data_IF_554434159617
#
_entry.id   IF_554434159617
#
_cell.length_a   1.000
_cell.length_b   1.000
_cell.length_c   1.000
_cell.angle_alpha   90.00
_cell.angle_beta   90.00
_cell.angle_gamma   90.00
#
_symmetry.space_group_name_H-M   'P 1'
#
loop_
_entity.id
_entity.type
_entity.pdbx_description
1 polymer ?
#
# COMPACT_ATOMS: atom_id res chain seq x y z
N UNK A 1 -26.34 15.62 20.78
CA UNK A 1 -25.96 16.48 19.68
C UNK A 1 -24.62 16.45 19.06
N UNK A 2 -24.96 15.27 17.86
CA UNK A 2 -23.61 15.17 17.03
C UNK A 2 -23.24 16.51 16.37
N UNK A 3 -21.61 17.10 16.26
CA UNK A 3 -21.11 17.82 15.88
C UNK A 3 -20.37 18.24 14.21
N UNK A 4 -21.05 18.87 13.75
CA UNK A 4 -20.28 18.41 12.06
C UNK A 4 -19.53 17.93 11.65
N UNK A 5 -18.48 17.88 12.52
CA UNK A 5 -16.79 16.21 12.66
C UNK A 5 -17.16 15.00 12.40
N UNK A 6 -18.21 14.69 13.56
CA UNK A 6 -18.75 13.73 13.80
C UNK A 6 -19.67 13.26 12.54
N UNK A 7 -20.24 14.10 12.64
CA UNK A 7 -21.40 13.72 11.04
C UNK A 7 -20.92 13.42 10.07
N UNK A 8 -19.73 14.37 9.84
CA UNK A 8 -18.60 14.27 8.30
C UNK A 8 -18.19 12.80 8.24
N UNK A 9 -18.15 11.73 9.05
CA UNK A 9 -17.96 10.70 9.10
C UNK A 9 -19.18 9.58 9.73
N UNK A 10 -20.13 10.18 9.07
CA UNK A 10 -21.11 9.39 8.97
C UNK A 10 -21.25 8.41 7.60
N UNK A 11 -21.03 7.22 7.70
CA UNK A 11 -21.53 6.23 6.41
C UNK A 11 -22.47 5.76 6.31
N UNK A 12 -22.83 5.51 5.17
CA UNK A 12 -24.47 4.70 4.42
C UNK A 12 -24.39 3.63 5.66
N UNK A 13 -25.66 3.58 6.06
CA UNK A 13 -25.95 2.37 6.97
C UNK A 13 -25.96 0.59 6.04
N UNK A 14 -26.61 0.93 4.64
CA UNK A 14 -26.73 -0.13 3.71
C UNK A 14 -25.09 -0.25 3.21
N UNK A 15 -25.00 -1.79 2.86
CA UNK A 15 -23.54 -1.98 2.47
C UNK A 15 -23.59 -1.81 1.01
N UNK A 16 -25.05 -1.75 0.22
CA UNK A 16 -25.08 -1.12 -1.31
C UNK A 16 -24.89 0.21 -1.39
N UNK A 17 -25.05 1.15 -0.17
CA UNK A 17 -25.32 2.68 -0.23
C UNK A 17 -23.72 2.58 0.05
N UNK A 18 -23.42 2.19 0.54
CA UNK A 18 -21.59 2.39 1.41
C UNK A 18 -20.88 2.03 -0.30
N UNK A 19 -21.04 0.82 -0.67
CA UNK A 19 -20.22 -0.03 -1.89
C UNK A 19 -20.31 1.48 -2.98
N UNK A 20 -21.93 1.76 -3.41
CA UNK A 20 -21.86 3.04 -3.85
C UNK A 20 -21.13 4.33 -3.91
N UNK A 21 -20.99 4.67 -2.87
CA UNK A 21 -20.23 5.61 -2.18
C UNK A 21 -18.47 5.57 -2.08
N UNK A 22 -18.03 4.52 -2.43
CA UNK A 22 -16.48 4.27 -1.93
C UNK A 22 -15.85 3.60 -3.23
N UNK A 23 -17.02 2.66 -4.03
CA UNK A 23 -16.44 2.28 -5.65
C UNK A 23 -15.63 3.19 -6.39
N UNK A 24 -15.09 2.58 -7.36
CA UNK A 24 -15.19 3.51 -8.45
C UNK A 24 -15.43 2.82 -10.17
N UNK A 25 -16.28 3.00 -11.01
CA UNK A 25 -16.81 2.32 -12.15
C UNK A 25 -15.58 2.07 -13.04
N UNK A 26 -15.60 1.15 -13.27
CA UNK A 26 -14.89 1.00 -14.98
C UNK A 26 -15.16 1.85 -16.04
N UNK A 27 -14.25 2.36 -16.66
CA UNK A 27 -14.12 3.16 -18.06
C UNK A 27 -14.27 2.49 -18.90
N UNK A 28 -14.32 2.34 -20.17
CA UNK A 28 -13.95 1.62 -21.21
C UNK A 28 -12.83 2.22 -22.07
N UNK A 29 -12.40 1.89 -22.61
CA UNK A 29 -11.02 2.29 -23.84
C UNK A 29 -11.00 1.51 -24.71
N UNK A 30 -11.64 1.94 -25.88
CA UNK A 30 -11.76 1.95 -26.68
C UNK A 30 -10.33 2.44 -27.61
N UNK A 31 -9.42 2.63 -27.56
CA UNK A 31 -8.22 3.37 -27.61
C UNK A 31 -7.46 2.46 -28.04
N UNK A 32 -7.58 1.08 -26.98
CA UNK A 32 -6.55 -0.26 -26.44
C UNK A 32 -6.21 -0.21 -27.66
N UNK A 33 -7.02 -0.70 -28.82
CA UNK A 33 -7.18 -1.61 -30.07
C UNK A 33 -6.48 -0.54 -31.21
N UNK A 34 -6.30 0.40 -31.02
CA UNK A 34 -5.93 1.26 -31.96
C UNK A 34 -4.35 1.56 -31.85
N UNK A 35 -3.88 1.09 -30.59
CA UNK A 35 -2.39 1.21 -30.29
C UNK A 35 -1.61 -0.02 -30.36
N UNK A 36 -0.15 0.68 -30.28
CA UNK A 36 1.06 -1.28 -30.87
C UNK A 36 0.32 -1.86 -29.28
N UNK A 37 1.04 -3.22 -29.51
CA UNK A 37 0.61 -4.18 -28.53
C UNK A 37 1.06 -4.03 -26.93
N UNK A 38 2.29 -3.53 -26.99
CA UNK A 38 2.99 -3.00 -25.87
C UNK A 38 2.81 -1.79 -25.48
N UNK A 39 2.61 -0.81 -26.13
CA UNK A 39 1.72 0.62 -25.72
C UNK A 39 0.13 0.37 -24.91
N UNK A 40 -0.56 -0.50 -25.71
CA UNK A 40 -2.09 -0.70 -25.33
C UNK A 40 -1.76 -2.28 -24.05
N UNK A 41 -0.35 -2.88 -23.17
CA UNK A 41 -0.42 -3.50 -22.47
C UNK A 41 -0.30 -2.79 -21.29
N UNK A 42 0.47 -1.57 -21.47
CA UNK A 42 0.84 -0.47 -20.45
C UNK A 42 -0.33 0.04 -19.96
N UNK A 43 -1.18 0.84 -20.67
CA UNK A 43 -2.36 1.55 -20.72
C UNK A 43 -3.06 0.58 -20.05
N UNK A 44 -3.84 -0.27 -20.79
CA UNK A 44 -4.51 -1.59 -20.14
C UNK A 44 -3.95 -1.42 -18.06
N UNK A 45 -2.75 -1.63 -18.33
CA UNK A 45 -2.31 -2.18 -17.13
C UNK A 45 -2.89 -0.66 -16.22
N UNK A 46 -2.75 0.04 -16.20
CA UNK A 46 -2.91 1.45 -16.23
C UNK A 46 -4.53 1.43 -15.74
N UNK A 47 -5.25 1.36 -16.88
CA UNK A 47 -6.91 1.33 -16.93
C UNK A 47 -7.43 0.35 -15.81
N UNK A 48 -6.98 -0.56 -15.83
CA UNK A 48 -7.06 -1.70 -14.71
C UNK A 48 -6.97 -1.32 -12.85
N UNK A 49 -6.04 -0.32 -12.96
CA UNK A 49 -5.93 0.14 -11.83
C UNK A 49 -6.90 1.54 -11.22
N UNK A 50 -7.26 2.02 -11.82
CA UNK A 50 -8.07 2.86 -12.03
C UNK A 50 -9.67 2.73 -10.85
N UNK A 51 -9.96 1.61 -11.64
CA UNK A 51 -11.72 1.26 -11.00
C UNK A 51 -11.37 0.12 -9.66
N UNK A 52 -12.13 0.68 -8.56
CA UNK A 52 -12.32 -0.42 -7.43
C UNK A 52 -13.43 -0.83 -7.07
N UNK A 53 -13.76 -2.41 -6.76
CA UNK A 53 -15.01 -2.99 -6.42
C UNK A 53 -14.34 -3.22 -4.88
N UNK A 54 -15.53 -3.05 -4.17
CA UNK A 54 -15.30 -3.04 -2.53
C UNK A 54 -15.60 -4.95 -2.57
N UNK A 55 -14.92 -5.43 -1.87
CA UNK A 55 -15.57 -7.36 -0.96
C UNK A 55 -16.27 -6.32 -0.02
N UNK A 56 -17.23 -7.84 0.60
CA UNK A 56 -17.80 -7.47 2.63
C UNK A 56 -16.79 -7.30 3.25
N UNK A 57 -15.33 -7.91 3.12
CA UNK A 57 -14.07 -7.66 3.49
C UNK A 57 -13.84 -5.98 3.80
N UNK A 58 -14.01 -5.33 3.00
CA UNK A 58 -13.45 -4.12 2.53
C UNK A 58 -14.36 -3.26 2.84
N UNK A 59 -15.30 -3.14 2.97
CA UNK A 59 -16.75 -2.60 3.69
C UNK A 59 -16.71 -2.60 5.00
N UNK A 60 -16.42 -4.06 5.97
CA UNK A 60 -16.29 -4.45 6.75
C UNK A 60 -15.16 -3.32 7.55
N UNK A 61 -13.79 -3.73 6.96
CA UNK A 61 -13.07 -2.79 7.55
C UNK A 61 -12.38 -1.17 6.91
N UNK A 62 -13.47 -0.54 6.18
CA UNK A 62 -13.85 0.46 5.90
C UNK A 62 -14.84 1.13 7.35
N UNK A 63 -15.70 0.58 7.64
CA UNK A 63 -16.47 0.86 8.80
C UNK A 63 -15.67 0.57 9.86
N UNK A 64 -14.93 -0.29 10.32
CA UNK A 64 -13.98 -0.42 11.57
C UNK A 64 -13.04 0.95 11.42
N UNK A 65 -12.61 1.06 10.33
CA UNK A 65 -11.79 2.15 10.12
C UNK A 65 -12.04 3.78 10.73
N UNK A 66 -13.64 3.72 9.74
CA UNK A 66 -14.31 5.11 9.92
C UNK A 66 -14.61 5.47 11.68
N UNK A 67 -15.07 4.03 12.34
CA UNK A 67 -15.57 4.46 13.41
C UNK A 67 -14.71 4.61 14.81
N UNK A 68 -13.18 4.24 14.22
CA UNK A 68 -12.29 4.59 15.17
C UNK A 68 -11.91 6.33 14.64
N UNK A 69 -11.98 6.52 13.64
CA UNK A 69 -12.00 7.99 13.53
C UNK A 69 -13.49 8.77 14.27
N UNK A 70 -13.96 8.30 14.05
CA UNK A 70 -15.49 8.97 15.04
C UNK A 70 -15.51 8.67 16.14
N UNK A 71 -14.96 7.84 16.64
CA UNK A 71 -14.09 7.89 18.56
C UNK A 71 -13.62 8.74 18.56
N UNK A 72 -12.56 9.11 17.85
CA UNK A 72 -11.15 10.14 17.94
C UNK A 72 -11.87 11.87 18.19
N UNK A 73 -13.55 11.74 16.81
CA UNK A 73 -14.02 13.13 16.64
C UNK A 73 -14.88 13.49 17.77
N UNK A 74 -15.18 12.29 18.54
CA UNK A 74 -16.23 12.43 19.64
C UNK A 74 -15.31 12.82 20.68
N UNK A 75 -13.84 12.45 20.28
CA UNK A 75 -12.85 12.89 22.03
C UNK A 75 -12.06 14.67 21.70
N UNK A 76 -12.31 14.73 20.44
CA UNK A 76 -11.43 15.97 19.88
C UNK A 76 -11.90 17.37 19.52
N UNK A 77 -13.37 16.79 19.25
CA UNK A 77 -14.30 18.03 18.64
C UNK A 77 -15.93 17.46 19.15
N UNK A 78 -15.72 17.75 20.43
CA UNK A 78 -17.10 17.50 20.91
C UNK A 78 -17.88 18.78 21.28
N UNK A 79 -17.03 20.04 20.78
CA UNK A 79 -17.70 20.95 21.02
C UNK A 79 -17.22 21.71 19.79
N UNK A 80 -17.75 22.86 19.43
CA UNK A 80 -16.80 24.18 18.75
C UNK A 80 -15.89 24.80 19.99
N UNK A 81 -16.18 25.04 20.91
CA UNK A 81 -15.20 26.02 21.84
C UNK A 81 -13.85 24.70 21.50
N UNK A 82 -14.12 23.01 21.58
CA UNK A 82 -12.90 22.63 21.54
C UNK A 82 -12.24 22.56 20.89
N UNK A 83 -12.82 22.90 19.45
CA UNK A 83 -12.31 22.17 17.81
C UNK A 83 -11.84 24.28 18.04
N UNK A 84 -12.29 25.11 18.33
CA UNK A 84 -11.03 26.46 18.23
C UNK A 84 -10.29 26.58 18.68
N UNK A 85 -10.12 26.06 19.63
CA UNK A 85 -9.31 25.74 20.54
C UNK A 85 -7.42 25.30 19.89
N UNK A 86 -8.16 24.05 19.39
CA UNK A 86 -7.27 22.96 19.02
C UNK A 86 -6.55 23.18 17.62
N UNK A 87 -8.02 24.16 16.82
CA UNK A 87 -7.83 24.47 16.02
C UNK A 87 -6.04 25.98 16.02
N UNK A 88 -6.42 26.96 16.81
CA UNK A 88 -5.10 27.79 17.51
C UNK A 88 -3.97 27.08 18.19
N UNK A 89 -4.18 25.93 18.15
CA UNK A 89 -2.90 24.89 18.42
C UNK A 89 -2.44 24.65 19.81
N UNK A 90 -3.43 24.69 20.56
CA UNK A 90 -3.96 24.26 21.99
C UNK A 90 -4.47 22.58 21.99
N UNK A 91 -2.99 21.80 22.17
CA UNK A 91 -3.38 20.25 22.31
C UNK A 91 -4.71 20.36 23.31
N UNK A 92 -5.41 19.51 22.82
CA UNK A 92 -6.50 18.47 24.03
C UNK A 92 -6.04 17.36 24.85
N UNK A 93 -6.29 17.42 25.71
CA UNK A 93 -5.76 16.58 26.90
C UNK A 93 -5.57 14.89 26.46
N UNK A 94 -6.04 14.22 25.38
CA UNK A 94 -6.29 13.41 24.31
C UNK A 94 -4.99 12.85 23.95
N UNK A 95 -3.88 12.54 25.37
CA UNK A 95 -2.45 12.56 25.01
C UNK A 95 -1.92 10.89 24.07
N UNK A 96 -2.40 10.29 23.96
CA UNK A 96 -2.52 8.85 23.25
C UNK A 96 -2.56 8.89 21.46
N UNK A 97 -1.19 8.67 21.46
CA UNK A 97 -1.15 8.49 19.86
C UNK A 97 -1.74 7.09 19.36
N UNK A 98 -2.63 7.38 18.77
CA UNK A 98 -3.79 6.09 18.19
C UNK A 98 -2.92 5.83 17.19
N UNK A 99 -1.73 4.81 16.66
CA UNK A 99 -1.45 4.02 15.88
C UNK A 99 -1.89 2.86 15.52
N UNK A 100 -2.55 2.50 14.20
CA UNK A 100 -2.97 0.99 13.88
C UNK A 100 -2.50 0.56 13.00
N UNK A 101 -2.06 -1.16 12.51
CA UNK A 101 -1.73 -1.48 11.96
C UNK A 101 -2.83 -2.40 10.45
N UNK A 102 -2.69 -1.83 9.30
CA UNK A 102 -3.19 -2.53 8.56
C UNK A 102 -2.34 -3.83 8.02
N UNK A 103 -2.72 -5.03 7.66
CA UNK A 103 -1.70 -5.88 6.84
C UNK A 103 -2.36 -6.60 6.03
N UNK A 104 -1.01 -7.49 4.74
CA UNK A 104 -1.99 -8.33 4.22
C UNK A 104 -0.92 -8.84 3.35
N UNK A 105 -1.00 -9.81 1.96
CA UNK A 105 -0.05 -9.99 1.04
C UNK A 105 -0.44 -8.93 0.05
N UNK A 106 1.25 -8.76 -0.75
CA UNK A 106 1.12 -7.85 -1.88
C UNK A 106 0.32 -8.26 -2.27
N UNK A 107 -0.45 -7.08 -3.23
CA UNK A 107 -1.44 -6.83 -3.91
C UNK A 107 -2.61 -6.80 -4.14
N UNK A 108 -3.18 -7.50 -1.88
CA UNK A 108 -4.43 -7.55 -1.55
C UNK A 108 -5.40 -7.13 -2.00
N UNK A 109 -4.94 -5.35 -1.95
CA UNK A 109 -5.91 -4.96 -2.29
C UNK A 109 -5.83 -3.31 -0.84
N UNK A 110 -4.92 -3.47 -0.13
CA UNK A 110 -4.31 -2.59 1.21
C UNK A 110 -4.78 -1.27 0.60
N UNK A 111 -4.21 -0.05 -0.75
CA UNK A 111 -3.67 0.90 -0.98
C UNK A 111 -5.07 1.33 -1.79
N UNK A 112 -6.08 0.16 -2.75
CA UNK A 112 -7.43 1.19 -2.57
C UNK A 112 -8.30 0.99 -1.62
N UNK A 113 -8.19 -0.06 -0.68
CA UNK A 113 -8.65 0.36 0.67
C UNK A 113 -9.10 1.42 1.21
N UNK A 114 -7.20 1.83 1.17
CA UNK A 114 -7.13 3.27 1.90
C UNK A 114 -7.72 4.55 0.94
N UNK A 115 -7.28 4.11 -0.15
CA UNK A 115 -7.91 5.76 -0.84
C UNK A 115 -9.66 5.34 -0.88
N UNK A 116 -10.95 4.23 -0.99
CA UNK A 116 -11.85 4.26 -0.75
C UNK A 116 -12.26 4.71 0.34
N UNK A 117 -11.38 4.57 1.85
CA UNK A 117 -11.63 5.48 2.85
C UNK A 117 -11.62 7.32 2.58
N UNK A 118 -11.12 7.55 2.27
CA UNK A 118 -10.62 8.55 1.74
C UNK A 118 -11.58 9.28 0.42
N UNK A 119 -12.07 8.69 -0.22
CA UNK A 119 -12.81 9.14 -1.33
C UNK A 119 -14.49 8.78 -0.71
N UNK A 120 -14.36 7.95 0.24
CA UNK A 120 -15.93 7.71 1.25
C UNK A 120 -16.30 8.91 2.09
N UNK A 121 -15.21 9.56 2.77
CA UNK A 121 -15.45 10.56 3.67
C UNK A 121 -15.32 12.18 3.15
N UNK A 122 -14.81 12.40 1.73
CA UNK A 122 -14.73 13.20 1.06
C UNK A 122 -15.95 14.06 1.25
N UNK A 123 -16.31 15.33 1.28
CA UNK A 123 -17.08 16.23 1.52
C UNK A 123 -16.42 17.71 1.03
N UNK A 124 -17.43 18.47 0.75
CA UNK A 124 -17.38 19.52 0.49
C UNK A 124 -17.83 20.52 1.19
N UNK A 125 -18.65 20.07 2.21
CA UNK A 125 -18.64 20.90 3.24
C UNK A 125 -18.16 21.86 4.03
N UNK A 126 -18.21 23.12 4.04
CA UNK A 126 -17.80 23.94 4.72
C UNK A 126 -18.05 24.13 6.31
N UNK A 127 -17.44 24.59 7.49
CA UNK A 127 -18.19 24.66 8.64
C UNK A 127 -18.06 25.85 9.05
N UNK A 128 -18.86 26.98 9.53
CA UNK A 128 -18.59 27.96 10.56
C UNK A 128 -18.62 27.82 11.76
N UNK A 129 -17.11 27.68 12.44
CA UNK A 129 -17.10 27.24 13.86
C UNK A 129 -17.77 29.04 15.02
N UNK A 130 -17.79 30.16 14.02
CA UNK A 130 -18.42 31.10 14.59
C UNK A 130 -18.61 32.41 13.87
N UNK A 131 -19.16 33.51 14.53
CA UNK A 131 -19.70 34.41 13.38
C UNK A 131 -18.29 35.66 12.85
N UNK A 132 -17.27 34.97 13.51
CA UNK A 132 -15.82 35.71 13.56
C UNK A 132 -15.04 34.69 13.27
N UNK A 133 -15.22 33.71 12.26
CA UNK A 133 -14.07 32.70 11.62
C UNK A 133 -14.53 32.32 10.89
N UNK A 134 -13.62 32.75 9.58
CA UNK A 134 -14.13 31.90 8.52
C UNK A 134 -14.34 30.71 8.19
N UNK A 135 -15.26 29.75 7.29
CA UNK A 135 -15.55 28.61 7.06
C UNK A 135 -14.57 27.81 7.24
N UNK A 136 -14.35 26.94 8.21
CA UNK A 136 -13.40 25.66 7.60
C UNK A 136 -13.73 24.69 7.05
N UNK A 137 -13.07 24.13 5.71
CA UNK A 137 -13.47 23.04 4.90
C UNK A 137 -13.29 21.72 5.89
N UNK A 138 -13.97 20.51 6.07
CA UNK A 138 -14.24 19.24 6.48
C UNK A 138 -13.32 18.81 5.81
N UNK A 139 -12.15 17.88 6.49
CA UNK A 139 -11.27 16.99 5.47
C UNK A 139 -11.42 15.48 7.15
N UNK A 140 -12.26 15.13 7.00
CA UNK A 140 -12.00 13.95 7.99
C UNK A 140 -11.18 12.67 7.78
N UNK A 141 -10.25 12.60 6.70
CA UNK A 141 -9.15 11.75 6.32
C UNK A 141 -8.37 12.48 5.19
N UNK A 142 -6.84 11.78 5.55
CA UNK A 142 -6.14 12.22 4.66
C UNK A 142 -5.12 10.91 4.11
N UNK A 143 -5.56 10.59 2.76
CA UNK A 143 -4.25 9.40 2.45
C UNK A 143 -2.90 10.34 1.90
N UNK A 144 -1.99 9.15 2.19
CA UNK A 144 -0.61 9.84 1.80
C UNK A 144 0.69 8.21 1.45
N UNK A 145 0.76 8.71 0.24
CA UNK A 145 2.02 7.30 -0.25
C UNK A 145 3.34 8.06 0.27
N UNK A 146 3.60 7.30 0.99
CA UNK A 146 5.39 7.46 1.48
C UNK A 146 6.86 7.20 0.67
N UNK A 147 6.12 6.01 0.21
CA UNK A 147 7.09 5.98 -0.88
C UNK A 147 8.37 6.26 -0.92
N UNK A 148 9.47 6.82 -1.74
CA UNK A 148 10.92 7.04 -1.66
C UNK A 148 11.39 8.29 -0.62
N UNK A 149 10.21 8.33 -0.17
CA UNK A 149 10.45 9.82 0.67
C UNK A 149 11.50 9.27 1.93
N UNK A 150 12.59 10.14 2.21
CA UNK A 150 14.20 9.56 2.76
C UNK A 150 13.95 10.07 4.50
N UNK A 151 13.14 11.27 4.66
CA UNK A 151 13.48 11.82 5.81
C UNK A 151 12.15 12.44 6.54
N UNK A 152 11.82 12.70 7.66
CA UNK A 152 10.70 12.79 8.47
C UNK A 152 10.52 14.45 8.07
N UNK A 153 10.81 15.16 7.45
CA UNK A 153 10.68 16.58 6.94
C UNK A 153 10.11 16.25 5.33
N UNK A 154 10.50 15.56 4.55
CA UNK A 154 9.70 15.20 3.48
C UNK A 154 8.46 14.48 3.87
N UNK A 155 8.21 13.56 4.35
CA UNK A 155 7.12 13.03 5.02
C UNK A 155 5.99 14.12 5.64
N UNK A 156 6.34 15.02 6.30
CA UNK A 156 5.56 15.95 6.80
C UNK A 156 4.97 17.07 5.82
N UNK A 157 6.03 17.41 4.95
CA UNK A 157 6.19 18.42 4.27
C UNK A 157 4.78 17.68 3.14
N UNK A 158 5.55 16.37 2.12
CA UNK A 158 4.23 15.44 1.54
C UNK A 158 2.46 15.87 2.45
N UNK A 159 2.69 15.20 3.73
CA UNK A 159 1.68 15.32 4.20
C UNK A 159 0.37 16.60 3.82
N UNK A 160 1.43 17.79 4.32
CA UNK A 160 0.93 18.95 4.44
C UNK A 160 0.33 19.34 2.81
N UNK A 161 1.62 19.47 1.92
CA UNK A 161 0.85 19.50 0.29
C UNK A 161 -0.39 18.55 0.08
N UNK A 162 -0.46 17.58 0.47
CA UNK A 162 -1.93 16.82 0.22
C UNK A 162 -2.84 16.85 0.44
N UNK A 163 -3.01 17.57 2.04
CA UNK A 163 -3.86 18.26 3.10
C UNK A 163 -4.50 19.13 2.29
N UNK A 164 -3.52 20.02 1.65
CA UNK A 164 -3.62 21.63 1.09
C UNK A 164 -4.42 21.78 -0.53
N UNK A 165 -3.94 20.36 -1.37
CA UNK A 165 -4.67 19.79 -2.43
C UNK A 165 -5.89 19.22 -2.37
N UNK A 166 -6.11 18.73 -1.52
CA UNK A 166 -7.75 18.37 -1.22
C UNK A 166 -8.08 19.75 -0.82
N UNK A 167 -8.04 20.37 -0.92
CA UNK A 167 -8.73 21.94 -0.79
C UNK A 167 -8.78 22.67 -1.84
N UNK A 168 -7.89 22.40 -2.46
CA UNK A 168 -7.33 23.11 -3.65
C UNK A 168 -5.90 22.64 -4.36
N UNK A 169 -6.82 21.92 -5.48
CA UNK A 169 -6.18 20.80 -6.12
C UNK A 169 -5.11 21.33 -7.28
N UNK A 170 -5.24 22.90 -7.47
CA UNK A 170 -4.35 23.36 -8.44
C UNK A 170 -2.82 23.86 -7.90
N UNK A 171 -2.81 23.94 -6.08
CA UNK A 171 -1.83 24.44 -5.61
C UNK A 171 -0.38 23.49 -5.74
N UNK A 172 0.55 24.51 -5.79
CA UNK A 172 1.88 24.40 -6.40
C UNK A 172 2.51 23.53 -4.97
N UNK A 173 2.92 22.43 -5.34
CA UNK A 173 4.20 21.42 -4.33
C UNK A 173 4.98 22.67 -4.29
N UNK A 174 5.02 22.55 -2.67
CA UNK A 174 6.22 23.31 -2.46
C UNK A 174 7.54 22.38 -1.96
N UNK A 175 8.52 22.69 -2.30
CA UNK A 175 9.89 21.74 -1.55
C UNK A 175 10.39 21.56 -0.25
N UNK A 176 10.69 20.04 0.17
CA UNK A 176 10.69 20.17 1.74
C UNK A 176 11.79 21.36 2.29
N UNK A 177 11.36 22.20 2.98
CA UNK A 177 12.13 23.11 4.09
C UNK A 177 11.75 23.46 5.21
N UNK A 178 12.31 24.10 5.95
CA UNK A 178 12.52 24.54 7.27
C UNK A 178 12.59 23.47 8.50
N UNK A 179 12.36 24.30 9.55
CA UNK A 179 12.82 23.24 11.22
C UNK A 179 12.07 22.36 11.39
N UNK A 180 11.86 21.21 11.28
CA UNK A 180 11.22 19.95 12.25
C UNK A 180 9.64 20.28 12.48
N UNK A 181 10.37 20.82 13.80
CA UNK A 181 9.42 21.05 14.91
C UNK A 181 8.24 21.97 14.20
N UNK A 182 8.87 23.33 13.47
CA UNK A 182 7.62 24.06 13.22
C UNK A 182 7.10 23.74 11.91
N UNK A 183 7.39 23.02 11.38
CA UNK A 183 6.58 22.22 10.14
C UNK A 183 5.34 21.02 10.72
N UNK A 184 5.81 20.74 11.85
CA UNK A 184 5.19 19.66 12.21
C UNK A 184 3.57 20.52 13.16
N UNK A 185 4.43 21.83 13.89
CA UNK A 185 3.56 22.70 14.23
C UNK A 185 2.23 22.98 13.45
N UNK A 186 2.79 23.22 11.92
CA UNK A 186 1.90 23.69 11.10
C UNK A 186 1.01 22.61 10.89
N UNK A 187 1.35 21.40 10.18
CA UNK A 187 0.86 20.26 9.81
C UNK A 187 -0.03 20.22 11.25
N UNK A 188 0.14 19.88 12.52
CA UNK A 188 -0.85 20.16 13.78
C UNK A 188 -1.98 20.70 13.45
N UNK A 189 -1.93 22.36 13.20
CA UNK A 189 -2.88 23.34 13.09
C UNK A 189 -3.41 23.17 12.06
N UNK A 190 -3.00 22.91 10.62
CA UNK A 190 -3.65 22.67 9.61
C UNK A 190 -4.88 21.35 9.39
N UNK A 191 -4.20 20.02 10.44
CA UNK A 191 -4.96 18.67 10.49
C UNK A 191 -6.43 19.52 11.28
N UNK A 192 -5.66 19.93 12.51
CA UNK A 192 -7.07 20.77 13.33
C UNK A 192 -7.97 21.47 12.77
N UNK A 193 -7.62 22.47 12.08
CA UNK A 193 -8.53 23.01 11.69
C UNK A 193 -9.30 22.68 10.15
N UNK A 194 -8.68 21.27 10.09
CA UNK A 194 -9.67 20.89 9.07
C UNK A 194 -10.74 19.90 9.69
N UNK A 195 -10.39 19.41 11.01
CA UNK A 195 -11.40 18.32 11.39
C UNK A 195 -10.82 16.99 10.85
N UNK A 196 -9.66 17.09 10.74
CA UNK A 196 -8.89 15.81 10.40
C UNK A 196 -8.67 14.93 11.53
N UNK A 197 -9.16 13.59 11.05
CA UNK A 197 -9.11 12.51 12.64
C UNK A 197 -8.23 11.09 11.93
N UNK A 198 -8.41 10.75 10.83
CA UNK A 198 -7.77 9.53 9.87
C UNK A 198 -6.34 9.96 9.09
N UNK A 199 -5.66 9.69 9.65
CA UNK A 199 -4.15 9.42 8.96
C UNK A 199 -4.09 8.33 8.32
N UNK A 200 -3.95 8.28 6.75
CA UNK A 200 -3.63 6.85 6.79
C UNK A 200 -2.36 6.83 5.33
N UNK A 201 -1.65 6.17 5.90
CA UNK A 201 -0.25 6.09 5.55
C UNK A 201 0.07 4.99 4.70
N UNK A 202 0.41 5.03 3.13
CA UNK A 202 0.86 3.78 2.53
C UNK A 202 2.32 3.79 1.92
N UNK A 203 2.34 2.77 1.64
CA UNK A 203 3.58 2.30 0.96
C UNK A 203 5.58 2.57 1.85
N UNK A 204 4.95 2.54 2.90
CA UNK A 204 6.44 2.53 3.62
C UNK A 204 7.59 1.53 3.76
N UNK A 205 7.50 0.59 2.68
CA UNK A 205 8.03 -0.73 2.56
C UNK A 205 9.53 -0.30 1.95
N UNK A 206 9.35 0.54 0.64
CA UNK A 206 10.71 0.99 0.18
C UNK A 206 11.73 1.43 0.54
N UNK A 207 11.73 2.41 1.85
CA UNK A 207 12.35 2.72 2.75
C UNK A 207 12.81 1.27 4.20
N UNK A 208 12.73 0.27 3.26
CA UNK A 208 12.54 -1.01 4.27
C UNK A 208 13.91 -2.25 3.96
N UNK A 209 15.07 -1.40 3.23
CA UNK A 209 16.10 -2.32 2.49
C UNK A 209 17.10 -2.69 4.03
N UNK A 210 17.13 -1.79 4.70
CA UNK A 210 18.18 -2.07 5.98
C UNK A 210 17.86 -1.86 7.32
N UNK A 211 18.55 -1.80 8.12
CA UNK A 211 18.27 -2.35 9.27
C UNK A 211 17.65 -1.04 9.78
N UNK A 212 18.36 -0.17 9.55
CA UNK A 212 18.59 1.48 9.82
C UNK A 212 17.27 2.19 9.14
N UNK A 213 17.14 1.90 7.94
CA UNK A 213 15.63 1.73 7.05
C UNK A 213 14.18 1.71 7.90
N UNK A 214 14.41 0.42 8.80
CA UNK A 214 13.26 0.26 9.49
C UNK A 214 13.29 0.79 10.97
N UNK A 215 14.57 1.38 11.65
CA UNK A 215 14.35 2.43 12.37
C UNK A 215 13.56 4.07 11.83
N UNK A 216 13.89 4.10 10.80
CA UNK A 216 13.09 5.32 9.91
C UNK A 216 11.93 5.46 10.17
N UNK A 217 11.67 4.32 9.71
CA UNK A 217 10.31 3.78 9.14
C UNK A 217 9.29 4.29 10.69
N UNK A 218 10.04 3.39 11.79
CA UNK A 218 9.52 3.26 13.02
C UNK A 218 9.07 4.89 13.69
N UNK A 219 10.80 5.90 13.69
CA UNK A 219 10.42 7.22 13.44
C UNK A 219 9.69 8.05 12.94
N UNK A 220 8.97 8.00 11.66
CA UNK A 220 8.57 8.26 10.83
C UNK A 220 6.95 7.96 11.41
N UNK A 221 6.28 6.85 11.78
CA UNK A 221 4.95 6.39 12.39
C UNK A 221 4.72 6.90 13.70
N UNK A 222 5.72 6.99 14.23
CA UNK A 222 5.55 7.59 15.56
C UNK A 222 5.78 9.27 15.09
N UNK A 223 6.25 9.97 14.67
CA UNK A 223 6.53 10.96 14.36
C UNK A 223 5.25 11.95 13.84
N UNK A 224 4.61 11.18 13.08
CA UNK A 224 3.19 11.43 12.29
C UNK A 224 1.95 10.98 13.28
N UNK A 225 2.23 9.83 13.96
CA UNK A 225 0.96 9.14 14.63
C UNK A 225 1.02 10.06 16.30
N UNK A 226 1.84 11.12 16.35
CA UNK A 226 2.11 12.16 17.07
C UNK A 226 1.37 13.48 17.10
N UNK A 227 0.77 13.48 15.82
CA UNK A 227 0.32 15.10 14.96
C UNK A 227 -1.17 15.12 15.84
N UNK A 228 -1.63 13.96 16.55
CA UNK A 228 -3.10 14.10 16.83
C UNK A 228 -4.24 12.87 15.89
N UNK A 229 -4.54 13.31 14.78
CA UNK A 229 -5.33 11.86 14.49
C UNK A 229 -5.26 10.69 14.36
N UNK A 230 -5.95 9.88 14.42
CA UNK A 230 -5.44 8.33 14.42
C UNK A 230 -5.03 7.89 13.05
N UNK A 231 -3.78 7.04 13.31
CA UNK A 231 -2.92 7.06 12.18
C UNK A 231 -2.96 5.13 11.87
N UNK A 232 -3.67 5.29 10.69
CA UNK A 232 -3.46 3.79 10.04
C UNK A 232 -2.10 3.47 8.98
N UNK A 233 -1.23 2.91 9.43
CA UNK A 233 -0.54 2.37 8.11
C UNK A 233 -0.57 1.31 7.77
N UNK A 234 -0.82 1.31 6.24
CA UNK A 234 -0.35 -0.06 5.39
C UNK A 234 0.70 -0.56 5.27
N UNK A 235 1.03 -2.07 5.54
CA UNK A 235 2.55 -2.43 5.08
C UNK A 235 2.30 -4.45 5.23
N UNK A 236 3.10 -4.65 4.22
CA UNK A 236 2.92 -5.70 4.44
C UNK A 236 3.68 -6.86 4.81
N UNK A 237 3.48 -8.06 4.81
CA UNK A 237 3.99 -9.31 5.85
C UNK A 237 5.70 -8.82 6.34
N UNK A 238 5.99 -9.03 5.36
CA UNK A 238 7.76 -8.99 5.22
C UNK A 238 7.87 -7.69 6.08
N UNK A 239 7.12 -6.39 6.37
CA UNK A 239 7.51 -5.29 7.30
C UNK A 239 7.17 -5.49 8.39
N UNK A 240 6.25 -6.21 8.73
CA UNK A 240 5.92 -7.05 9.35
C UNK A 240 6.19 -7.74 10.80
N UNK A 241 7.35 -8.72 9.69
CA UNK A 241 7.97 -9.29 10.59
C UNK A 241 9.41 -8.65 11.08
N UNK A 242 9.49 -7.78 10.25
CA UNK A 242 10.96 -6.71 10.64
C UNK A 242 10.61 -5.34 11.60
N UNK A 243 9.20 -5.09 12.03
CA UNK A 243 8.89 -4.65 13.17
C UNK A 243 9.00 -5.27 14.44
N UNK A 244 8.58 -6.94 14.44
CA UNK A 244 8.49 -7.55 15.42
C UNK A 244 9.76 -8.17 15.91
N UNK A 245 10.46 -7.86 15.29
CA UNK A 245 12.23 -7.89 15.62
C UNK A 245 12.25 -6.56 16.47
N UNK A 246 11.62 -5.30 17.01
CA UNK A 246 12.02 -4.55 17.80
C UNK A 246 11.74 -4.94 19.03
N UNK A 247 12.23 -3.23 19.64
CA UNK A 247 11.84 -3.61 21.19
C UNK A 247 10.58 -3.39 21.57
N UNK A 248 10.03 -4.21 22.80
CA UNK A 248 8.44 -4.43 23.16
C UNK A 248 7.94 -2.98 23.19
N UNK A 249 8.40 -1.85 23.56
CA UNK A 249 7.46 -0.49 23.41
C UNK A 249 7.17 -0.53 22.06
N UNK A 250 8.15 0.03 21.00
CA UNK A 250 7.88 -0.29 19.63
C UNK A 250 6.33 -0.97 19.00
N UNK A 251 7.16 -2.59 19.31
CA UNK A 251 5.85 -3.51 18.98
C UNK A 251 4.69 -3.54 19.53
N UNK A 252 4.68 -3.11 20.67
CA UNK A 252 3.17 -2.19 21.49
C UNK A 252 2.69 -1.15 21.10
N UNK A 253 3.34 -0.07 20.53
CA UNK A 253 2.93 0.86 19.77
C UNK A 253 2.46 0.99 18.56
N UNK A 254 3.49 -0.44 17.49
CA UNK A 254 2.44 -0.21 16.25
C UNK A 254 2.01 -1.33 15.84
N UNK A 255 1.80 -2.47 17.11
CA UNK A 255 1.61 -3.81 16.00
C UNK A 255 0.49 -4.46 17.10
N UNK A 256 -0.37 -3.94 18.16
CA UNK A 256 -1.03 -4.10 19.72
C UNK A 256 -2.24 -4.60 18.84
N UNK A 257 -2.57 -3.91 17.55
CA UNK A 257 -4.28 -4.02 17.42
C UNK A 257 -4.30 -4.25 15.30
N UNK A 258 -3.47 -5.20 14.76
CA UNK A 258 -3.62 -5.55 13.64
C UNK A 258 -4.56 -6.04 12.63
N UNK A 259 -4.89 -4.97 11.47
CA UNK A 259 -6.04 -5.18 10.89
C UNK A 259 -5.54 -6.26 9.64
N UNK A 260 -5.96 -7.47 9.42
CA UNK A 260 -5.10 -8.29 8.66
C UNK A 260 -6.50 -8.75 7.36
N UNK A 261 -5.80 -8.14 6.22
CA UNK A 261 -6.41 -8.16 4.49
C UNK A 261 -6.10 -9.35 4.05
N UNK A 262 -7.29 -10.14 4.23
CA UNK A 262 -7.10 -11.54 2.88
C UNK A 262 -7.17 -11.66 1.86
N UNK A 263 -6.61 -12.58 0.57
CA UNK A 263 -7.43 -12.79 -0.89
C UNK A 263 -8.51 -13.28 -0.70
N UNK A 264 -9.18 -12.57 -1.98
CA UNK A 264 -10.85 -13.08 -2.07
C UNK A 264 -11.16 -14.47 -2.38
N UNK A 265 -12.00 -14.84 -2.03
CA UNK A 265 -12.53 -16.42 -2.28
C UNK A 265 -12.87 -16.78 -3.84
N UNK A 266 -12.96 -17.66 -4.79
CA UNK A 266 -13.58 -17.73 -6.03
C UNK A 266 -15.01 -17.58 -5.69
N UNK A 267 -15.93 -17.80 -4.81
CA UNK A 267 -16.67 -17.24 -4.33
C UNK A 267 -17.42 -16.05 -4.20
N UNK A 268 -16.72 -15.27 -3.95
CA UNK A 268 -16.75 -13.87 -3.84
C UNK A 268 -17.30 -13.26 -4.80
N UNK A 269 -18.42 -12.50 -4.98
CA UNK A 269 -19.23 -11.81 -5.61
C UNK A 269 -17.89 -10.47 -5.98
N UNK A 270 -17.29 -9.93 -5.34
CA UNK A 270 -16.06 -8.96 -5.72
C UNK A 270 -15.02 -9.92 -6.64
N UNK A 271 -14.87 -11.06 -6.45
CA UNK A 271 -14.03 -11.81 -7.45
C UNK A 271 -14.26 -12.02 -8.98
N UNK A 272 -15.48 -12.30 -8.72
CA UNK A 272 -16.14 -12.11 -10.00
C UNK A 272 -16.55 -10.44 -11.22
N UNK A 273 -17.11 -9.81 -9.88
CA UNK A 273 -17.00 -8.74 -10.39
C UNK A 273 -15.47 -7.90 -10.90
N UNK A 274 -14.59 -8.21 -10.67
CA UNK A 274 -13.57 -7.57 -11.07
C UNK A 274 -13.50 -8.26 -12.49
N UNK A 275 -13.74 -9.39 -12.96
CA UNK A 275 -13.35 -9.69 -14.49
C UNK A 275 -14.30 -8.98 -14.88
N UNK A 276 -15.85 -8.78 -14.76
CA UNK A 276 -16.94 -8.33 -15.14
C UNK A 276 -16.41 -6.51 -15.34
N UNK A 277 -15.80 -6.06 -14.56
CA UNK A 277 -15.29 -4.41 -14.80
C UNK A 277 -14.50 -4.50 -16.06
N UNK A 278 -13.34 -5.41 -15.44
CA UNK A 278 -12.25 -5.63 -16.41
C UNK A 278 -12.97 -5.83 -18.24
N UNK A 279 -13.83 -6.56 -18.24
CA UNK A 279 -14.34 -6.54 -19.45
C UNK A 279 -15.29 -5.61 -20.15
N UNK A 280 -15.65 -4.47 -18.56
CA UNK A 280 -16.30 -3.18 -19.57
C UNK A 280 -14.92 -2.25 -20.46
N UNK A 281 -13.99 -2.47 -19.05
CA UNK A 281 -12.24 -1.73 -19.64
C UNK A 281 -11.89 -1.96 -21.00
N UNK A 282 -11.92 -2.98 -21.88
CA UNK A 282 -11.71 -4.16 -22.46
C UNK A 282 -13.61 -3.89 -23.87
N UNK A 283 -14.14 -2.96 -23.57
CA UNK A 283 -14.90 -2.79 -24.41
C UNK A 283 -15.72 -4.33 -24.72
N UNK A 284 -16.03 -5.34 -23.71
CA UNK A 284 -16.99 -6.54 -23.63
C UNK A 284 -16.20 -7.53 -24.23
N UNK A 285 -14.63 -7.47 -24.55
CA UNK A 285 -14.06 -8.75 -25.34
C UNK A 285 -13.83 -9.58 -23.87
N UNK A 286 -13.97 -9.38 -23.21
CA UNK A 286 -14.05 -10.54 -21.73
C UNK A 286 -15.81 -10.77 -21.47
N UNK A 287 -15.65 -12.11 -21.86
CA UNK A 287 -17.23 -12.81 -21.84
C UNK A 287 -17.03 -13.07 -20.25
N UNK A 288 -18.61 -12.82 -19.27
CA UNK A 288 -18.58 -12.92 -17.99
C UNK A 288 -18.46 -14.80 -17.60
N UNK A 289 -17.38 -14.29 -16.65
CA UNK A 289 -16.76 -15.99 -16.17
C UNK A 289 -17.96 -16.84 -15.75
N UNK A 290 -17.81 -18.27 -16.05
CA UNK A 290 -18.76 -19.03 -15.29
C UNK A 290 -17.97 -19.62 -14.07
N UNK A 291 -18.82 -20.68 -13.05
CA UNK A 291 -18.04 -20.55 -11.76
C UNK A 291 -16.89 -22.00 -11.74
N UNK A 292 -16.94 -22.51 -12.99
CA UNK A 292 -15.94 -23.28 -13.72
C UNK A 292 -14.41 -21.94 -13.83
N UNK A 293 -14.60 -20.90 -14.56
CA UNK A 293 -14.00 -19.97 -14.99
C UNK A 293 -12.96 -19.72 -13.86
N UNK A 294 -14.14 -19.40 -13.11
CA UNK A 294 -13.71 -18.22 -11.86
C UNK A 294 -12.77 -18.85 -10.47
N UNK A 295 -13.03 -20.63 -10.34
CA UNK A 295 -12.35 -21.61 -9.71
C UNK A 295 -11.26 -21.72 -10.80
N UNK A 296 -10.72 -21.40 -11.75
CA UNK A 296 -9.71 -21.76 -12.62
C UNK A 296 -8.65 -20.46 -12.49
N UNK A 297 -9.51 -19.17 -12.93
CA UNK A 297 -8.76 -18.11 -12.50
C UNK A 297 -8.63 -17.38 -11.10
N UNK A 298 -9.25 -17.97 -9.77
CA UNK A 298 -8.66 -18.28 -8.75
C UNK A 298 -7.33 -18.69 -8.80
N UNK A 299 -7.54 -20.17 -9.18
CA UNK A 299 -6.27 -20.95 -9.07
C UNK A 299 -4.97 -19.83 -9.64
N UNK A 300 -4.77 -18.71 -10.81
CA UNK A 300 -4.14 -18.45 -11.43
C UNK A 300 -3.56 -17.04 -10.55
N UNK A 301 -4.41 -16.70 -9.56
CA UNK A 301 -4.30 -15.51 -9.42
C UNK A 301 -4.24 -15.76 -7.48
N UNK A 302 -4.98 -16.30 -7.18
CA UNK A 302 -5.02 -16.28 -6.09
C UNK A 302 -5.98 -15.49 -4.99
N UNK A 303 -6.70 -14.82 -5.63
CA UNK A 303 -7.72 -13.81 -5.24
C UNK A 303 -7.09 -12.61 -5.51
N UNK A 304 -5.41 -12.30 -5.20
CA UNK A 304 -4.77 -11.32 -5.52
C UNK A 304 -5.38 -10.38 -6.35
N UNK A 305 -5.60 -8.91 -6.16
CA UNK A 305 -5.93 -8.21 -7.52
C UNK A 305 -5.15 -7.36 -8.22
N UNK A 306 -4.04 -7.83 -7.50
CA UNK A 306 -2.77 -7.38 -8.21
C UNK A 306 -2.47 -8.23 -9.45
N UNK A 307 -2.46 -9.81 -9.04
CA UNK A 307 -2.30 -10.57 -10.03
C UNK A 307 -3.45 -10.99 -10.95
N UNK A 308 -4.99 -10.57 -10.50
CA UNK A 308 -5.71 -10.57 -11.47
C UNK A 308 -5.83 -9.62 -12.73
N UNK A 309 -5.24 -8.54 -12.26
CA UNK A 309 -4.90 -7.08 -13.40
C UNK A 309 -3.85 -7.90 -14.17
N UNK A 310 -2.93 -8.25 -13.62
CA UNK A 310 -1.33 -8.96 -14.76
C UNK A 310 -1.75 -10.04 -15.23
N UNK A 311 -2.82 -10.92 -15.23
CA UNK A 311 -3.25 -11.93 -16.07
C UNK A 311 -4.08 -11.67 -17.08
N UNK A 312 -5.09 -10.52 -16.59
CA UNK A 312 -5.82 -9.83 -17.51
C UNK A 312 -5.12 -9.27 -18.96
N UNK A 313 -3.61 -8.52 -18.35
CA UNK A 313 -3.11 -7.89 -19.18
C UNK A 313 -2.37 -9.19 -20.31
N UNK A 314 -1.50 -9.97 -19.50
CA UNK A 314 -1.21 -11.00 -20.08
C UNK A 314 -2.18 -11.97 -21.13
N UNK A 315 -3.25 -12.22 -20.96
CA UNK A 315 -4.43 -12.49 -21.55
C UNK A 315 -4.69 -12.09 -22.63
N UNK A 316 -4.72 -10.15 -22.46
CA UNK A 316 -5.03 -9.37 -23.97
C UNK A 316 -3.75 -9.48 -24.90
N UNK A 317 -2.84 -10.02 -23.70
CA UNK A 317 -1.42 -9.11 -25.09
C UNK A 317 -1.37 -10.88 -26.10
N UNK A 318 -1.74 -11.90 -25.19
CA UNK A 318 -1.54 -13.15 -25.73
C UNK A 318 -2.77 -13.03 -26.85
N UNK A 319 -4.17 -12.52 -26.89
CA UNK A 319 -5.10 -12.45 -27.72
C UNK A 319 -5.19 -11.71 -28.94
N UNK A 320 -4.13 -10.25 -28.84
CA UNK A 320 -3.83 -9.69 -29.64
C UNK A 320 -2.77 -9.92 -30.92
N UNK A 321 -1.92 -10.65 -29.98
CA UNK A 321 -1.02 -11.41 -30.95
C UNK A 321 -1.56 -12.90 -31.87
N UNK A 322 -2.85 -13.36 -31.49
CA UNK A 322 -3.01 -14.33 -31.96
C UNK A 322 -4.51 -14.15 -33.03
N UNK A 323 -4.29 -12.59 -32.83
CA UNK A 323 -5.94 -11.97 -33.80
C UNK A 323 -5.68 -12.55 -34.84
N UNK A 324 -6.47 -13.20 -35.65
CA UNK A 324 -6.69 -13.06 -37.20
C UNK A 324 -7.43 -11.93 -37.53
N UNK A 325 -6.07 -11.13 -38.62
CA UNK A 325 -7.01 -9.90 -39.15
C UNK A 325 -7.92 -9.77 -39.76
N UNK A 326 -8.88 -11.07 -40.19
CA UNK A 326 -10.32 -10.88 -40.91
C UNK A 326 -11.44 -10.64 -39.09
N UNK A 327 -11.20 -10.83 -38.54
CA UNK A 327 -11.73 -10.81 -37.26
C UNK A 327 -12.23 -8.92 -36.89
N UNK A 328 -13.60 -8.68 -36.74
CA UNK A 328 -13.88 -7.03 -36.12
C UNK A 328 -13.22 -6.69 -35.05
N UNK A 329 -13.59 -7.81 -33.86
CA UNK A 329 -13.86 -7.35 -32.39
C UNK A 329 -12.64 -8.19 -31.65
N UNK A 330 -11.77 -8.19 -30.95
CA UNK A 330 -10.75 -8.59 -29.96
C UNK A 330 -11.53 -9.56 -29.33
N UNK A 331 -11.99 -10.71 -28.88
CA UNK A 331 -12.09 -11.23 -28.04
C UNK A 331 -11.34 -12.38 -27.27
N UNK A 332 -11.62 -12.25 -25.92
CA UNK A 332 -10.18 -12.60 -24.45
C UNK A 332 -11.39 -14.17 -24.24
N UNK A 333 -10.75 -15.31 -24.53
CA UNK A 333 -11.20 -16.48 -23.98
C UNK A 333 -10.15 -17.23 -23.00
N UNK A 334 -11.37 -17.94 -22.11
CA UNK A 334 -10.29 -18.68 -21.28
C UNK A 334 -8.82 -19.86 -21.86
N UNK A 335 -8.66 -19.53 -23.06
CA UNK A 335 -7.97 -20.32 -24.01
C UNK A 335 -6.49 -19.18 -23.65
N UNK A 336 -7.28 -17.94 -24.12
CA UNK A 336 -5.91 -16.68 -23.60
C UNK A 336 -5.95 -16.73 -22.38
N UNK A 337 -6.74 -16.71 -21.43
CA UNK A 337 -5.80 -16.87 -19.58
C UNK A 337 -4.77 -17.77 -19.65
N UNK A 338 -5.30 -18.84 -20.25
CA UNK A 338 -4.52 -20.22 -19.58
C UNK A 338 -3.01 -19.86 -20.41
N UNK A 339 -2.87 -19.19 -21.85
CA UNK A 339 -1.61 -19.01 -22.42
C UNK A 339 -1.11 -17.87 -22.09
N UNK A 340 -1.95 -16.80 -21.27
CA UNK A 340 -0.81 -15.42 -20.71
C UNK A 340 -0.57 -16.20 -19.39
N UNK A 341 -1.22 -16.91 -18.71
CA UNK A 341 -0.74 -17.53 -17.20
C UNK A 341 0.68 -18.15 -17.65
N UNK A 342 0.88 -18.70 -18.69
CA UNK A 342 2.00 -19.63 -18.84
C UNK A 342 3.49 -18.99 -19.89
N UNK A 343 2.83 -17.59 -20.20
CA UNK A 343 3.91 -16.83 -20.95
C UNK A 343 5.08 -16.12 -19.89
N UNK A 344 5.80 -15.31 -20.67
CA UNK A 344 6.90 -14.34 -19.79
C UNK A 344 6.29 -13.57 -19.18
N UNK A 345 4.87 -12.98 -19.56
CA UNK A 345 4.42 -11.85 -19.37
C UNK A 345 4.01 -11.88 -17.59
N UNK A 346 3.45 -13.39 -17.01
CA UNK A 346 2.89 -13.69 -15.91
C UNK A 346 3.99 -14.30 -14.86
N UNK A 347 5.43 -14.46 -15.63
CA UNK A 347 6.41 -16.03 -14.81
C UNK A 347 6.09 -15.07 -13.11
N UNK A 348 6.83 -14.22 -12.94
CA UNK A 348 6.85 -13.59 -11.68
C UNK A 348 5.66 -13.61 -10.66
N UNK A 349 4.29 -13.48 -11.36
CA UNK A 349 2.87 -13.31 -10.62
C UNK A 349 3.10 -14.90 -10.35
N UNK A 350 2.77 -15.90 -11.35
CA UNK A 350 3.06 -17.28 -10.76
C UNK A 350 3.83 -17.95 -10.04
N UNK A 351 5.21 -17.28 -10.20
CA UNK A 351 5.91 -17.80 -9.05
C UNK A 351 5.19 -17.29 -7.45
N UNK A 352 4.92 -16.01 -7.24
CA UNK A 352 4.16 -15.90 -6.14
C UNK A 352 3.04 -16.08 -5.89
N UNK A 353 2.46 -16.57 -6.80
CA UNK A 353 0.86 -17.16 -6.48
C UNK A 353 1.16 -18.97 -5.92
N UNK A 354 2.17 -19.20 -6.59
CA UNK A 354 2.85 -20.15 -6.03
C UNK A 354 2.99 -20.50 -4.19
N UNK A 355 4.04 -19.39 -4.33
CA UNK A 355 4.50 -18.96 -2.93
C UNK A 355 3.01 -18.77 -2.12
N UNK A 356 2.22 -18.13 -2.02
CA UNK A 356 0.86 -17.88 -2.08
C UNK A 356 0.38 -19.06 -1.17
N UNK A 357 0.32 -19.98 -2.40
CA UNK A 357 -0.60 -21.20 -2.20
C UNK A 357 0.32 -22.04 -1.15
N UNK A 358 1.47 -22.09 -1.13
CA UNK A 358 2.40 -22.69 0.02
C UNK A 358 2.63 -22.75 0.80
N UNK A 359 2.56 -21.02 1.20
CA UNK A 359 2.00 -20.54 2.51
C UNK A 359 1.11 -20.67 3.10
N UNK A 360 -0.36 -20.74 2.40
CA UNK A 360 -1.65 -21.13 2.57
C UNK A 360 -1.68 -22.61 3.36
N UNK A 361 -0.72 -23.85 2.75
CA UNK A 361 -1.01 -24.73 3.22
C UNK A 361 -0.02 -24.77 4.09
N UNK A 362 0.45 -24.17 5.02
CA UNK A 362 1.63 -24.24 5.65
C UNK A 362 3.46 -25.10 5.58
N UNK A 363 3.80 -25.17 4.13
CA UNK A 363 4.62 -25.59 3.18
C UNK A 363 5.69 -24.87 3.09
N UNK A 364 5.76 -23.27 3.44
CA UNK A 364 6.48 -22.29 3.01
C UNK A 364 7.03 -21.29 4.55
N UNK A 365 8.33 -21.67 4.40
CA UNK A 365 8.85 -20.99 5.54
C UNK A 365 9.42 -19.86 5.04
N UNK A 366 8.98 -18.61 4.62
CA UNK A 366 8.81 -17.05 3.79
C UNK A 366 8.40 -15.97 4.55
N UNK A 367 8.88 -15.82 5.49
CA UNK A 367 8.48 -13.96 5.74
C UNK A 367 7.38 -12.99 5.02
N UNK A 368 7.95 -12.81 3.88
CA UNK A 368 7.35 -12.35 2.71
C UNK A 368 5.63 -12.79 2.52
N UNK A 369 5.23 -13.97 2.97
CA UNK A 369 4.30 -14.67 2.53
C UNK A 369 3.48 -15.51 3.67
N UNK A 370 4.00 -15.82 4.96
CA UNK A 370 3.18 -16.24 5.97
C UNK A 370 2.50 -15.10 6.84
N UNK A 371 1.63 -15.08 7.06
CA UNK A 371 1.14 -13.96 8.00
C UNK A 371 1.37 -13.70 9.36
N UNK A 372 2.14 -12.89 10.00
CA UNK A 372 3.32 -12.68 10.96
C UNK A 372 1.98 -12.70 12.35
N UNK A 373 0.46 -12.96 12.42
CA UNK A 373 -0.54 -12.59 13.21
C UNK A 373 -1.77 -13.86 13.24
N UNK A 374 -1.92 -14.41 14.55
CA UNK A 374 -2.89 -14.75 14.97
C UNK A 374 -3.94 -14.50 13.50
N UNK A 375 -4.34 -15.44 12.88
CA UNK A 375 -5.86 -15.06 12.48
C UNK A 375 -7.08 -15.17 13.51
N UNK A 376 -8.51 -14.86 13.43
CA UNK A 376 -9.25 -14.75 14.07
C UNK A 376 -10.02 -16.60 13.71
N UNK A 377 -10.99 -17.05 14.39
CA UNK A 377 -11.80 -17.75 13.29
C UNK A 377 -11.89 -18.13 12.45
N UNK A 378 -12.76 -16.71 11.95
CA UNK A 378 -13.14 -16.53 10.64
C UNK A 378 -12.42 -16.55 9.44
N UNK A 379 -11.53 -16.29 9.73
CA UNK A 379 -10.05 -15.53 8.88
C UNK A 379 -9.91 -16.96 8.71
N UNK A 380 -9.22 -17.76 9.71
CA UNK A 380 -8.57 -19.21 9.72
C UNK A 380 -9.62 -19.81 9.08
N UNK A 381 -10.81 -19.81 8.88
CA UNK A 381 -11.83 -20.96 7.63
C UNK A 381 -11.44 -20.26 6.43
N UNK A 382 -11.33 -18.52 6.36
CA UNK A 382 -10.70 -18.10 5.07
C UNK A 382 -9.83 -18.98 4.14
N UNK A 383 -8.86 -18.75 4.92
CA UNK A 383 -7.33 -19.78 4.91
C UNK A 383 -7.27 -20.61 4.59
N UNK A 384 -8.23 -21.48 4.90
CA UNK A 384 -7.89 -22.97 4.95
C UNK A 384 -8.91 -23.13 3.35
N UNK A 385 -9.89 -22.61 3.19
CA UNK A 385 -10.56 -22.63 1.83
C UNK A 385 -9.52 -21.82 1.00
N UNK A 386 -8.82 -20.87 0.86
CA UNK A 386 -8.02 -20.31 -0.30
C UNK A 386 -6.86 -21.96 -0.19
N UNK A 387 -6.61 -22.55 0.80
CA UNK A 387 -5.45 -23.79 0.75
C UNK A 387 -6.33 -24.89 -0.05
N UNK A 388 -7.49 -25.41 0.15
CA UNK A 388 -8.12 -26.23 -0.11
C UNK A 388 -8.67 -26.02 -1.33
N UNK A 389 -8.54 -24.75 -2.29
CA UNK A 389 -8.86 -24.05 -3.93
C UNK A 389 -7.58 -24.81 -4.40
N UNK A 390 -6.49 -24.72 -3.74
CA UNK A 390 -5.80 -25.71 -4.22
C UNK A 390 -5.23 -27.48 -4.50
N UNK A 391 -5.90 -27.59 -3.44
CA UNK A 391 -5.82 -29.40 -3.77
C UNK A 391 -6.81 -30.05 -4.61
N UNK A 392 -7.80 -29.34 -5.13
CA UNK A 392 -8.41 -29.37 -6.38
C UNK A 392 -7.81 -29.70 -7.49
N UNK A 393 -6.78 -28.70 -7.70
CA UNK A 393 -5.96 -28.51 -8.48
C UNK A 393 -5.07 -29.82 -8.93
N UNK A 394 -4.56 -30.42 -7.68
CA UNK A 394 -3.77 -31.42 -7.92
C UNK A 394 -4.34 -32.91 -8.55
N UNK A 395 -5.74 -32.71 -8.33
CA UNK A 395 -6.72 -34.26 -9.30
C UNK A 395 -7.09 -33.66 -10.76
N UNK A 396 -6.55 -32.70 -11.23
CA UNK A 396 -7.10 -32.64 -12.40
C UNK A 396 -5.57 -31.78 -13.44
N UNK A 397 -4.16 -31.67 -12.84
CA UNK A 397 -2.83 -31.84 -13.75
C UNK A 397 -2.47 -32.95 -14.22
N UNK A 398 -2.69 -33.60 -15.76
CA UNK A 398 -1.60 -34.01 -16.12
C UNK A 398 -0.20 -33.84 -15.93
N UNK A 399 0.71 -35.10 -15.33
CA UNK A 399 2.26 -35.86 -15.93
C UNK A 399 3.20 -34.67 -16.55
N UNK A 400 3.24 -32.77 -16.38
CA UNK A 400 4.16 -32.21 -16.93
C UNK A 400 4.98 -32.28 -15.99
N UNK A 401 5.02 -31.82 -14.59
CA UNK A 401 5.45 -31.67 -13.68
C UNK A 401 6.43 -33.12 -13.14
N UNK A 402 6.61 -34.19 -13.46
CA UNK A 402 7.29 -35.79 -13.07
C UNK A 402 8.37 -35.60 -13.91
N UNK A 403 8.61 -34.88 -15.49
CA UNK A 403 9.75 -34.77 -16.25
C UNK A 403 10.46 -33.75 -16.30
N UNK A 404 9.47 -32.24 -15.53
CA UNK A 404 10.92 -31.67 -15.27
C UNK A 404 11.20 -31.24 -13.62
N UNK A 405 10.88 -32.44 -12.82
CA UNK A 405 11.45 -32.80 -11.48
C UNK A 405 12.77 -34.05 -11.86
N UNK A 406 12.65 -34.80 -13.01
CA UNK A 406 13.50 -35.76 -13.29
C UNK A 406 14.80 -34.95 -14.04
N UNK A 407 14.47 -33.66 -14.67
CA UNK A 407 15.44 -32.65 -15.50
C UNK A 407 16.48 -32.04 -14.68
N UNK A 408 16.15 -31.72 -13.43
CA UNK A 408 16.40 -31.18 -11.78
C UNK A 408 17.34 -32.20 -11.37
N UNK A 409 16.84 -33.13 -11.12
CA UNK A 409 17.55 -33.88 -10.20
C UNK A 409 18.65 -34.68 -11.09
N UNK A 410 18.83 -34.92 -12.53
CA UNK A 410 19.83 -35.56 -13.55
C UNK A 410 21.15 -34.15 -13.66
N UNK A 411 21.00 -32.88 -13.37
CA UNK A 411 21.13 -31.99 -13.49
C UNK A 411 22.52 -31.55 -12.13
N UNK A 412 21.90 -31.66 -11.13
CA UNK A 412 22.02 -31.93 -9.69
C UNK A 412 23.38 -33.19 -9.74
N UNK A 413 23.33 -34.02 -10.28
CA UNK A 413 24.26 -34.93 -9.92
C UNK A 413 25.35 -34.99 -11.15
N UNK A 414 25.08 -34.14 -12.28
CA UNK A 414 26.34 -33.90 -12.77
C UNK A 414 27.76 -33.10 -12.52
N UNK A 415 26.84 -32.53 -11.39
CA UNK A 415 28.38 -31.76 -10.74
C UNK A 415 28.58 -31.85 -9.42
N UNK A 416 28.76 -33.28 -9.35
CA UNK A 416 28.76 -33.69 -7.73
C UNK A 416 30.43 -34.68 -8.23
N UNK A 417 30.74 -34.76 -9.70
CA UNK A 417 31.56 -35.67 -9.42
C UNK A 417 32.78 -35.24 -10.90
N UNK A 418 33.56 -34.33 -9.93
CA UNK A 418 35.17 -34.44 -10.71
C UNK A 418 35.94 -34.05 -9.14
N UNK A 419 37.11 -35.17 -9.70
CA UNK A 419 37.70 -35.74 -8.73
C UNK A 419 38.95 -34.65 -8.14
N UNK A 420 39.09 -33.76 -7.31
CA UNK A 420 39.83 -32.71 -6.79
C UNK A 420 41.36 -33.36 -6.48
N UNK A 421 42.39 -33.07 -7.78
CA UNK A 421 43.68 -32.81 -7.63
C UNK A 421 44.14 -31.81 -7.16
N UNK A 422 45.33 -32.17 -5.81
CA UNK A 422 46.25 -31.67 -4.53
C UNK A 422 46.91 -31.13 -5.56
N UNK A 423 47.37 -29.77 -5.41
CA UNK A 423 48.77 -29.30 -5.66
C UNK A 423 49.21 -28.59 -4.25
N UNK A 424 50.34 -29.16 -4.30
CA UNK A 424 51.39 -28.88 -3.35
C UNK A 424 51.96 -27.27 -3.06
N UNK A 425 52.49 -26.69 -2.20
CA UNK A 425 52.86 -25.05 -1.95
C UNK A 425 54.10 -24.99 -2.06
N UNK A 426 54.62 -24.15 -3.21
CA UNK A 426 56.58 -23.58 -2.79
C UNK A 426 56.54 -22.18 -2.27
N UNK A 427 57.21 -22.28 -1.26
CA UNK A 427 58.15 -21.10 -0.64
C UNK A 427 59.13 -19.91 -1.15
N UNK A 428 58.89 -19.04 -1.23
CA UNK A 428 59.22 -17.78 -1.00
C UNK A 428 61.07 -17.39 -1.57
N UNK A 429 61.61 -16.19 -1.82
CA UNK A 429 61.75 -15.69 -0.69
C UNK A 429 62.04 -14.13 -1.36
N UNK A 430 61.81 -13.26 -0.36
CA UNK A 430 62.70 -11.63 0.39
C UNK A 430 62.76 -10.48 -1.03
N UNK A 431 62.38 -9.23 -0.69
CA UNK A 431 62.58 -8.51 0.54
C UNK A 431 62.16 -7.14 -0.08
N UNK A 432 61.41 -5.94 0.10
CA UNK A 432 62.08 -4.98 1.43
C UNK A 432 60.81 -3.75 1.65
N UNK A 433 61.05 -3.53 2.97
CA UNK A 433 60.10 -2.33 3.43
C UNK A 433 61.08 -1.21 4.09
N UNK A 434 60.85 -0.44 4.51
CA UNK A 434 60.07 0.90 4.56
C UNK A 434 60.50 2.36 4.61
N UNK A 435 59.50 3.08 4.36
CA UNK A 435 59.75 4.59 4.87
C UNK A 435 58.23 5.29 5.50
N UNK A 436 58.79 5.69 6.53
CA UNK A 436 57.61 6.50 7.23
C UNK A 436 58.06 7.82 7.25
N UNK A 437 56.90 8.48 7.08
CA UNK A 437 56.52 10.24 7.79
C UNK A 437 56.76 10.77 6.61
N UNK A 438 56.66 12.26 7.09
CA UNK A 438 55.38 13.14 8.36
C UNK A 438 54.90 14.34 7.97
N UNK A 439 53.69 14.33 9.14
CA UNK A 439 52.84 15.44 9.06
C UNK A 439 53.60 17.13 9.54
N UNK A 440 52.99 18.44 8.96
CA UNK A 440 53.08 19.60 9.53
C UNK A 440 52.15 20.14 8.76
N UNK A 441 51.14 20.62 9.80
CA UNK A 441 50.81 22.09 10.51
C UNK A 441 51.08 23.29 10.09
N UNK A 442 50.40 24.22 9.82
CA UNK A 442 49.95 25.37 9.89
C UNK A 442 48.74 26.47 9.24
N UNK A 443 47.81 26.77 10.10
CA UNK A 443 47.17 27.86 10.78
C UNK A 443 47.03 28.96 9.53
N UNK A 444 45.93 29.26 9.87
CA UNK A 444 45.19 30.65 10.79
C UNK A 444 43.37 31.43 10.00
N UNK A 445 42.90 31.86 10.62
CA UNK A 445 42.86 32.90 11.34
C UNK A 445 41.69 33.06 11.64
N UNK A 446 41.24 33.63 12.70
CA UNK A 446 40.00 34.13 13.27
C UNK A 446 39.27 35.04 12.27
N UNK A 447 37.75 35.20 12.45
CA UNK A 447 37.33 36.95 12.81
C UNK A 447 35.79 36.50 12.87
N UNK A 448 35.80 37.25 14.31
CA UNK A 448 34.01 37.57 14.87
C UNK A 448 33.27 38.45 13.84
N UNK A 449 32.05 38.22 14.10
CA UNK A 449 31.15 39.11 13.75
C UNK A 449 29.91 39.11 14.61
N UNK A 450 29.57 39.94 15.35
CA UNK A 450 28.61 39.77 16.08
C UNK A 450 27.30 41.33 15.35
N UNK A 451 26.50 41.19 16.34
CA UNK A 451 25.08 42.00 16.01
C UNK A 451 23.88 41.20 14.68
N UNK A 452 22.71 41.90 14.87
CA UNK A 452 21.93 42.44 15.56
C UNK A 452 20.50 42.04 15.36
N UNK A 453 19.74 41.99 17.09
CA UNK A 453 18.41 41.76 17.05
C UNK A 453 17.78 42.81 16.71
N UNK A 454 16.83 43.14 15.72
CA UNK A 454 15.87 44.14 15.80
C UNK A 454 14.37 43.58 15.98
N UNK A 455 13.96 44.24 17.46
CA UNK A 455 12.37 43.86 17.67
C UNK A 455 12.06 45.38 16.56
N UNK A 456 11.06 45.81 16.34
CA UNK A 456 9.77 46.91 16.35
C UNK A 456 8.53 46.46 16.22
N UNK A 457 7.70 46.89 17.37
CA UNK A 457 6.90 47.01 17.28
C UNK A 457 6.38 47.95 16.28
N UNK A 458 4.74 48.17 16.80
CA UNK A 458 3.70 48.42 16.18
C UNK A 458 3.70 49.48 15.37
N UNK A 459 2.61 49.93 14.38
CA UNK A 459 1.98 51.21 13.81
C UNK A 459 0.90 51.31 13.53
N UNK A 460 -0.18 51.69 14.41
CA UNK A 460 -1.70 52.29 14.25
C UNK A 460 -1.59 53.18 13.04
N UNK A 461 -2.79 52.68 12.57
CA UNK A 461 -2.69 54.28 11.42
C UNK A 461 -4.28 53.72 10.99
#
# INVERSE_FOLDING_TARGET
MTTPWVDALTLPASDEALRKKVCVSPAERPDLEKLPVGTAVESLALALNTFYSASQQDLDLIREIVGCGAARALLTHSSTNQFVASAHGRRTTVDYPSIRLLTGHAGVGKSHLLKAIERGLRTERKVQASNNLPSFPIIPAIYCEVGTLSSKIAVLQHLLDCLERQEDPEKEVKPPGGKLHALAKRLFVSLYQRGTVLGLADELQFNSRSSEATALIAQIISQVGSLGPTLFFACNYSLVHKLKKRPPEDRNRFLAKPRVMLPLLPDDPAFSQYFIDAGVVLCGAIAEPSTKDLAELHGMTFGLRRMMANLVVAAYAVARQERDKTRSRLAITMAHFRAGYQSRLYSDERDTVACCFAAALGNLDNENYVCPFELTPEQSVVMKRLADASSSRRSTRPSITAVERKKNERSKLKHLVQPRQLRRPVLSPSASRPRLLPASCWRGGDDQCVYAVRTLGPLLG
#
